data_IF_296021364600
#
_entry.id   IF_296021364600
#
_cell.length_a   1.000
_cell.length_b   1.000
_cell.length_c   1.000
_cell.angle_alpha   90.00
_cell.angle_beta   90.00
_cell.angle_gamma   90.00
#
_symmetry.space_group_name_H-M   'P 1'
#
loop_
_entity.id
_entity.type
_entity.pdbx_description
1 polymer ?
#
# COMPACT_ATOMS: atom_id res chain seq x y z
N UNK A 1 -43.70 -19.30 -60.35
CA UNK A 1 -44.38 -19.39 -58.57
C UNK A 1 -42.68 -19.21 -57.67
N UNK A 2 -42.06 -18.30 -57.90
CA UNK A 2 -40.11 -17.99 -57.29
C UNK A 2 -40.14 -16.95 -56.94
N UNK A 3 -40.93 -15.42 -57.72
CA UNK A 3 -40.14 -14.31 -57.48
C UNK A 3 -41.13 -13.22 -56.25
N UNK A 4 -42.23 -13.51 -55.41
CA UNK A 4 -43.06 -12.58 -54.33
C UNK A 4 -42.31 -13.18 -53.24
N UNK A 5 -41.94 -14.57 -52.83
CA UNK A 5 -41.19 -14.86 -51.54
C UNK A 5 -40.02 -14.40 -51.36
N UNK A 6 -39.05 -13.65 -52.39
CA UNK A 6 -37.75 -13.04 -51.97
C UNK A 6 -37.71 -11.63 -51.34
N UNK A 7 -38.69 -10.90 -52.15
CA UNK A 7 -38.65 -9.32 -51.88
C UNK A 7 -39.45 -9.57 -50.35
N UNK A 8 -40.32 -10.48 -49.94
CA UNK A 8 -40.54 -10.14 -48.19
C UNK A 8 -39.59 -10.73 -47.32
N UNK A 9 -38.71 -11.74 -47.67
CA UNK A 9 -37.32 -11.72 -46.76
C UNK A 9 -36.41 -10.42 -46.99
N UNK A 10 -36.39 -9.82 -47.94
CA UNK A 10 -35.43 -8.73 -48.30
C UNK A 10 -35.84 -7.56 -47.26
N UNK A 11 -36.71 -7.68 -47.49
CA UNK A 11 -37.64 -6.42 -46.22
C UNK A 11 -38.09 -6.90 -44.82
N UNK A 12 -38.03 -8.34 -44.53
CA UNK A 12 -37.62 -8.22 -43.40
C UNK A 12 -36.24 -8.54 -42.54
N UNK A 13 -35.40 -8.07 -43.66
CA UNK A 13 -33.82 -8.59 -43.43
C UNK A 13 -33.34 -6.87 -43.41
N UNK A 14 -34.31 -5.94 -43.93
CA UNK A 14 -33.99 -4.69 -43.73
C UNK A 14 -34.76 -3.67 -42.65
N UNK A 15 -35.41 -4.61 -41.64
CA UNK A 15 -36.00 -3.39 -40.51
C UNK A 15 -35.46 -3.75 -39.28
N UNK A 16 -34.61 -4.73 -39.68
CA UNK A 16 -33.39 -5.34 -38.51
C UNK A 16 -32.03 -4.45 -38.40
N UNK A 17 -31.98 -3.26 -39.09
CA UNK A 17 -31.13 -2.77 -38.91
C UNK A 17 -31.18 -1.46 -38.44
N UNK A 18 -31.96 -1.20 -37.38
CA UNK A 18 -32.20 -0.08 -36.48
C UNK A 18 -30.55 0.20 -36.02
N UNK A 19 -29.92 1.46 -36.25
CA UNK A 19 -28.65 1.76 -35.82
C UNK A 19 -28.82 2.02 -34.04
N UNK A 20 -29.05 1.06 -32.60
CA UNK A 20 -28.79 1.17 -31.61
C UNK A 20 -27.87 2.63 -31.84
N UNK A 21 -28.58 3.91 -31.42
CA UNK A 21 -27.33 4.85 -31.33
C UNK A 21 -27.28 5.18 -29.70
N UNK A 22 -26.07 4.27 -28.91
CA UNK A 22 -26.67 4.94 -27.47
C UNK A 22 -25.81 6.22 -27.41
N UNK A 23 -26.76 6.41 -27.18
CA UNK A 23 -26.31 7.92 -26.57
C UNK A 23 -25.15 8.21 -25.39
N UNK A 24 -24.08 8.62 -25.34
CA UNK A 24 -22.87 8.90 -24.33
C UNK A 24 -23.77 9.39 -23.17
N UNK A 25 -24.00 8.81 -21.82
CA UNK A 25 -24.63 9.27 -20.74
C UNK A 25 -23.28 10.56 -20.11
N UNK A 26 -23.45 11.49 -20.33
CA UNK A 26 -22.89 12.81 -20.12
C UNK A 26 -23.43 13.02 -18.91
N UNK A 27 -23.18 12.33 -17.88
CA UNK A 27 -23.61 13.35 -16.51
C UNK A 27 -23.04 14.37 -16.57
N UNK A 28 -23.81 15.93 -15.89
CA UNK A 28 -23.17 17.19 -15.64
C UNK A 28 -22.60 16.89 -14.57
N UNK A 29 -21.48 16.62 -14.66
CA UNK A 29 -19.95 16.50 -13.32
C UNK A 29 -20.58 18.09 -13.19
N UNK A 30 -20.89 17.96 -11.36
CA UNK A 30 -21.25 18.97 -10.77
C UNK A 30 -20.10 19.73 -9.94
N UNK A 31 -19.59 20.73 -10.41
CA UNK A 31 -18.46 21.55 -10.63
C UNK A 31 -18.28 22.31 -9.29
N UNK A 32 -19.26 21.98 -8.39
CA UNK A 32 -18.86 22.07 -7.09
C UNK A 32 -17.51 21.76 -6.92
N UNK A 33 -16.54 23.22 -6.19
CA UNK A 33 -15.13 22.78 -5.74
C UNK A 33 -15.82 21.88 -4.53
N UNK A 34 -15.69 20.24 -4.52
CA UNK A 34 -15.75 19.58 -3.17
C UNK A 34 -14.30 19.87 -2.45
N UNK A 35 -13.55 20.57 -1.57
CA UNK A 35 -12.75 20.55 -0.86
C UNK A 35 -13.14 20.44 0.69
N UNK A 36 -13.74 18.96 0.54
CA UNK A 36 -14.21 18.60 2.05
C UNK A 36 -13.37 17.97 3.04
N UNK A 37 -12.84 18.42 4.24
CA UNK A 37 -12.13 17.80 4.97
C UNK A 37 -12.23 15.70 4.96
N UNK A 38 -10.93 15.21 4.87
CA UNK A 38 -10.71 14.16 5.26
C UNK A 38 -10.03 13.55 6.28
N UNK A 39 -10.60 12.64 7.49
CA UNK A 39 -9.98 12.64 8.44
C UNK A 39 -9.86 11.09 8.39
N UNK A 40 -8.39 10.69 8.69
CA UNK A 40 -8.12 9.21 9.04
C UNK A 40 -6.96 9.20 9.98
N UNK A 41 -7.41 8.14 10.84
CA UNK A 41 -7.12 7.66 12.03
C UNK A 41 -7.70 7.25 13.09
N UNK A 42 -6.83 6.49 13.97
CA UNK A 42 -7.71 6.34 15.41
C UNK A 42 -6.66 6.90 16.65
N UNK A 43 -7.70 7.45 17.52
CA UNK A 43 -6.93 7.58 18.86
C UNK A 43 -6.47 6.53 19.72
N UNK A 44 -5.04 6.27 19.86
CA UNK A 44 -4.30 4.82 20.66
C UNK A 44 -4.41 5.86 22.14
N UNK A 45 -4.83 4.52 22.81
CA UNK A 45 -5.07 5.01 24.43
C UNK A 45 -3.97 4.19 24.82
N UNK A 46 -2.77 3.54 24.36
CA UNK A 46 -1.63 2.82 24.91
C UNK A 46 -0.91 2.18 23.84
N UNK A 47 0.55 2.05 24.18
CA UNK A 47 1.64 1.41 23.85
C UNK A 47 2.17 1.75 22.41
N UNK A 48 1.32 2.78 21.29
CA UNK A 48 1.81 2.84 20.13
C UNK A 48 1.26 4.90 20.51
N UNK A 49 1.72 5.30 19.29
CA UNK A 49 1.26 7.12 19.16
C UNK A 49 0.09 6.51 18.41
N UNK A 50 -1.04 7.82 18.55
CA UNK A 50 -1.90 8.78 17.90
C UNK A 50 -1.22 9.38 16.61
N UNK A 51 -1.54 8.65 15.41
CA UNK A 51 -1.45 9.32 14.49
C UNK A 51 -2.64 9.17 13.61
N UNK A 52 -2.61 11.30 12.82
CA UNK A 52 -3.96 11.74 12.73
C UNK A 52 -3.69 12.18 11.14
N UNK A 53 -4.14 11.58 9.84
CA UNK A 53 -4.03 12.13 8.60
C UNK A 53 -5.25 12.93 8.22
N UNK A 54 -4.98 14.23 7.74
CA UNK A 54 -5.71 15.11 7.12
C UNK A 54 -5.58 15.32 5.71
N UNK A 55 -6.78 14.96 5.11
CA UNK A 55 -6.32 15.89 3.81
C UNK A 55 -8.13 16.31 3.54
N UNK A 56 -8.19 16.66 1.93
CA UNK A 56 -9.07 17.33 1.44
C UNK A 56 -9.51 16.72 -0.14
N UNK A 57 -10.63 16.52 0.20
CA UNK A 57 -11.42 16.55 -1.97
C UNK A 57 -10.87 17.06 -2.49
N UNK A 58 -10.77 16.60 -3.61
CA UNK A 58 -10.08 17.40 -5.05
C UNK A 58 -11.66 16.53 -6.14
N UNK A 59 -11.54 18.05 -6.82
CA UNK A 59 -12.30 17.60 -8.16
C UNK A 59 -12.29 16.58 -9.17
N UNK A 60 -13.02 16.18 -9.59
CA UNK A 60 -12.77 14.99 -10.92
C UNK A 60 -12.14 15.08 -11.54
N UNK A 61 -11.88 16.39 -12.09
CA UNK A 61 -11.46 16.89 -13.29
C UNK A 61 -9.55 17.71 -12.86
N UNK A 62 -9.37 17.23 -11.44
CA UNK A 62 -7.75 17.72 -10.92
C UNK A 62 -6.67 16.92 -11.54
N UNK A 63 -6.10 17.18 -11.42
CA UNK A 63 -4.77 16.48 -11.36
C UNK A 63 -4.20 16.06 -10.76
N UNK A 64 -4.44 16.42 -9.31
CA UNK A 64 -3.96 16.04 -7.92
C UNK A 64 -4.62 14.91 -7.73
N UNK A 65 -4.61 13.72 -7.14
CA UNK A 65 -5.23 12.66 -6.65
C UNK A 65 -5.42 13.27 -5.11
N UNK A 66 -5.27 13.60 -3.98
CA UNK A 66 -4.88 14.11 -2.63
C UNK A 66 -4.05 15.42 -2.27
N UNK A 67 -5.02 16.39 -1.60
CA UNK A 67 -4.62 17.75 -1.30
C UNK A 67 -4.03 17.22 0.69
N UNK A 68 -3.09 17.29 1.09
CA UNK A 68 -3.09 17.62 2.29
C UNK A 68 -3.18 18.79 3.53
N UNK A 69 -4.01 18.48 4.19
CA UNK A 69 -4.52 19.93 5.23
C UNK A 69 -3.18 20.08 5.85
N UNK A 70 -2.56 21.20 5.93
CA UNK A 70 -1.41 21.46 6.66
C UNK A 70 -1.76 22.97 7.82
N UNK A 71 -0.82 22.85 8.92
CA UNK A 71 -0.87 24.04 9.43
C UNK A 71 -2.40 23.80 10.40
N UNK A 72 -3.44 22.99 11.16
CA UNK A 72 -4.17 22.85 11.27
C UNK A 72 -3.53 22.47 12.86
N UNK A 73 -4.50 22.92 13.44
CA UNK A 73 -4.49 22.56 15.36
C UNK A 73 -5.17 21.15 15.79
N UNK A 74 -4.27 20.02 15.64
CA UNK A 74 -5.62 18.95 16.30
C UNK A 74 -5.42 18.52 17.63
N UNK A 75 -6.11 18.05 18.47
CA UNK A 75 -6.19 18.05 19.82
C UNK A 75 -6.67 16.45 20.23
N UNK A 76 -7.04 16.06 20.90
CA UNK A 76 -7.45 14.71 21.83
C UNK A 76 -7.95 15.51 22.66
N UNK A 77 -9.42 15.29 22.80
CA UNK A 77 -9.97 16.29 24.13
C UNK A 77 -10.68 14.95 25.01
N UNK A 78 -10.68 14.91 26.54
CA UNK A 78 -11.53 14.03 27.07
C UNK A 78 -12.25 14.17 27.47
N UNK A 79 -13.67 14.09 28.09
CA UNK A 79 -14.54 14.33 28.96
C UNK A 79 -14.45 14.39 30.27
N UNK A 80 -12.97 14.70 30.42
CA UNK A 80 -12.34 14.74 32.07
C UNK A 80 -11.41 16.41 32.00
N UNK A 81 -12.08 17.13 30.94
CA UNK A 81 -10.81 18.40 30.76
C UNK A 81 -9.62 18.39 30.66
N UNK A 82 -9.32 17.25 30.10
CA UNK A 82 -7.79 17.08 29.90
C UNK A 82 -7.94 16.90 27.97
N UNK A 83 -7.01 17.18 27.95
CA UNK A 83 -6.52 17.66 26.01
C UNK A 83 -4.59 17.14 25.83
N UNK A 84 -4.35 17.06 24.69
CA UNK A 84 -3.17 15.89 24.18
C UNK A 84 -3.46 16.58 23.17
N UNK A 85 -2.22 16.98 22.30
CA UNK A 85 -1.84 17.85 21.47
C UNK A 85 -0.85 16.90 20.08
N UNK A 86 -1.74 17.02 19.11
CA UNK A 86 -0.77 16.19 17.85
C UNK A 86 0.26 17.08 16.79
N UNK A 87 1.13 17.13 16.80
CA UNK A 87 2.14 17.75 16.34
C UNK A 87 2.29 17.60 15.08
N UNK A 88 2.34 18.45 13.79
CA UNK A 88 2.35 18.24 12.22
C UNK A 88 3.67 17.71 12.41
N UNK A 89 3.93 16.61 11.00
CA UNK A 89 5.27 15.93 10.39
C UNK A 89 4.92 16.49 9.30
N UNK A 90 4.42 16.78 8.53
CA UNK A 90 4.43 17.07 7.12
C UNK A 90 3.29 16.15 6.44
N UNK A 91 3.05 16.04 5.06
CA UNK A 91 1.89 15.46 4.42
C UNK A 91 1.21 15.48 4.89
N UNK A 92 0.45 16.55 5.69
CA UNK A 92 -0.76 16.12 6.43
C UNK A 92 -1.52 15.28 7.73
N UNK A 93 0.06 14.49 8.02
CA UNK A 93 0.25 13.91 8.76
C UNK A 93 0.45 15.22 10.38
N UNK A 94 -0.30 14.05 11.34
CA UNK A 94 -0.13 14.80 12.85
C UNK A 94 -0.12 13.75 13.80
N UNK A 95 0.70 13.83 14.62
CA UNK A 95 1.06 12.40 15.31
C UNK A 95 1.49 13.33 16.90
N UNK A 96 0.98 12.33 17.74
CA UNK A 96 1.46 12.39 19.40
C UNK A 96 2.57 11.38 19.49
N UNK A 97 3.20 11.75 20.77
CA UNK A 97 4.08 11.29 21.59
C UNK A 97 3.10 10.00 21.74
N UNK A 98 3.83 8.81 22.87
CA UNK A 98 2.93 7.43 22.93
C UNK A 98 2.25 8.45 24.24
N UNK A 99 1.16 7.97 24.32
CA UNK A 99 0.19 8.40 25.41
C UNK A 99 -0.65 7.23 26.17
N UNK A 100 -0.92 7.66 27.36
CA UNK A 100 -1.39 6.72 28.60
C UNK A 100 -2.86 7.50 28.83
N UNK A 101 -3.81 7.11 27.92
CA UNK A 101 -5.36 7.34 28.12
C UNK A 101 -6.27 6.44 29.18
N UNK A 102 -6.62 6.84 29.60
CA UNK A 102 -7.73 6.28 30.96
C UNK A 102 -9.05 5.45 29.91
N UNK A 103 -8.91 4.05 29.71
CA UNK A 103 -9.86 3.27 29.49
C UNK A 103 -11.22 3.71 29.67
N UNK A 104 -11.48 4.23 31.17
CA UNK A 104 -13.00 4.61 31.24
C UNK A 104 -13.76 5.95 31.18
N UNK A 105 -12.10 7.21 30.14
CA UNK A 105 -12.88 8.50 29.99
C UNK A 105 -13.30 8.06 28.56
N UNK A 106 -14.37 9.24 27.90
CA UNK A 106 -14.67 9.16 26.20
C UNK A 106 -13.25 10.23 25.72
N UNK A 107 -13.44 10.20 24.50
CA UNK A 107 -11.88 11.19 23.99
C UNK A 107 -13.04 11.60 22.58
N UNK A 108 -12.68 12.64 22.00
CA UNK A 108 -12.97 13.00 20.84
C UNK A 108 -11.91 13.94 20.07
N UNK A 109 -11.69 13.82 18.99
CA UNK A 109 -10.72 14.48 18.16
C UNK A 109 -11.17 15.93 18.10
N UNK A 110 -10.42 16.97 17.86
CA UNK A 110 -10.77 18.73 17.79
C UNK A 110 -9.52 19.19 16.91
N UNK A 111 -10.53 19.26 15.83
CA UNK A 111 -9.34 19.78 14.61
C UNK A 111 -9.89 21.18 14.42
N UNK A 112 -9.00 22.42 14.57
CA UNK A 112 -9.11 23.84 13.94
C UNK A 112 -7.90 24.16 12.81
N UNK A 113 -8.63 24.30 11.75
CA UNK A 113 -7.85 24.47 10.82
C UNK A 113 -7.19 26.01 10.41
N UNK A 114 -6.66 25.90 9.60
CA UNK A 114 -5.91 27.17 9.43
C UNK A 114 -7.06 28.30 8.74
N UNK A 115 -7.58 28.12 7.86
CA UNK A 115 -8.81 28.81 7.19
C UNK A 115 -9.64 29.09 8.66
N UNK A 116 -9.73 28.73 9.80
CA UNK A 116 -10.53 29.01 11.46
C UNK A 116 -11.60 28.09 11.35
N UNK A 117 -11.77 26.92 10.64
CA UNK A 117 -12.90 26.32 10.89
C UNK A 117 -12.77 25.52 12.06
N UNK A 118 -13.53 25.05 12.52
CA UNK A 118 -13.50 23.98 13.60
C UNK A 118 -14.55 22.66 13.84
N UNK A 119 -13.50 21.87 13.54
CA UNK A 119 -14.43 20.23 13.39
C UNK A 119 -13.97 19.33 14.53
N UNK A 120 -15.02 18.80 15.13
CA UNK A 120 -15.39 18.26 16.59
C UNK A 120 -15.52 16.62 16.11
N UNK A 121 -15.24 15.70 16.49
CA UNK A 121 -15.65 14.33 16.61
C UNK A 121 -16.74 14.29 17.58
N UNK A 122 -17.85 13.14 17.77
CA UNK A 122 -18.57 12.80 18.65
C UNK A 122 -17.45 12.58 20.07
N UNK A 123 -18.11 12.17 21.11
CA UNK A 123 -17.56 11.71 21.85
C UNK A 123 -17.18 9.78 21.93
N UNK A 124 -16.53 9.50 21.86
CA UNK A 124 -16.15 7.57 21.50
C UNK A 124 -15.50 6.90 22.52
N UNK A 125 -16.03 5.71 23.75
CA UNK A 125 -15.57 5.42 24.50
C UNK A 125 -14.32 4.02 23.86
N UNK A 126 -13.56 4.21 24.34
CA UNK A 126 -12.07 3.36 24.21
C UNK A 126 -12.26 1.70 24.11
N UNK A 127 -11.44 1.39 23.22
CA UNK A 127 -12.52 0.05 23.41
C UNK A 127 -10.57 -0.91 23.42
N UNK A 128 -10.61 -1.97 24.02
CA UNK A 128 -9.22 -2.06 24.55
C UNK A 128 -9.45 -3.71 23.11
N UNK A 129 -8.12 -3.56 21.95
CA UNK A 129 -8.15 -5.05 21.64
C UNK A 129 -7.41 -6.06 21.97
N UNK A 130 -8.00 -7.06 21.76
CA UNK A 130 -7.71 -8.77 22.68
C UNK A 130 -6.42 -8.76 21.78
N UNK A 131 -5.62 -9.64 22.59
CA UNK A 131 -4.63 -10.08 21.45
C UNK A 131 -4.45 -10.85 20.24
N UNK A 132 -3.38 -10.82 19.45
CA UNK A 132 -3.41 -11.52 18.40
C UNK A 132 -2.73 -13.13 18.49
N UNK A 133 -3.71 -14.16 18.07
CA UNK A 133 -3.34 -15.35 18.51
C UNK A 133 -2.61 -15.57 18.03
N UNK A 134 -2.46 -15.86 16.43
CA UNK A 134 -0.94 -16.65 14.94
C UNK A 134 -1.77 -15.25 14.43
N UNK A 135 -0.48 -14.88 13.31
CA UNK A 135 -0.15 -14.52 11.92
C UNK A 135 0.13 -16.01 11.17
N UNK A 136 -0.63 -16.52 10.31
CA UNK A 136 -0.62 -18.04 9.27
C UNK A 136 -0.62 -17.77 8.16
N UNK A 137 -0.30 -18.62 6.88
CA UNK A 137 0.27 -17.73 5.97
C UNK A 137 -0.36 -19.87 5.26
N UNK A 138 -0.74 -19.79 4.03
CA UNK A 138 -1.00 -21.22 3.19
C UNK A 138 -0.57 -20.79 1.76
N UNK A 139 -0.54 -21.89 1.31
CA UNK A 139 -0.69 -21.79 -0.02
C UNK A 139 -1.74 -21.86 -0.63
N UNK A 140 -1.86 -20.76 -2.38
CA UNK A 140 -3.50 -20.86 -2.61
C UNK A 140 -3.26 -20.92 -3.96
N UNK A 141 -4.18 -22.04 -4.53
CA UNK A 141 -3.80 -21.29 -6.40
C UNK A 141 -5.28 -21.34 -6.53
N UNK A 142 -5.71 -20.48 -7.58
CA UNK A 142 -6.75 -19.91 -7.49
C UNK A 142 -6.74 -19.35 -8.87
N UNK A 143 -7.72 -19.76 -9.99
CA UNK A 143 -8.27 -19.06 -11.63
C UNK A 143 -7.98 -17.64 -11.78
N UNK A 144 -8.23 -16.60 -10.88
CA UNK A 144 -8.01 -15.49 -11.22
C UNK A 144 -7.33 -14.31 -10.84
N UNK A 145 -6.30 -14.89 -9.60
CA UNK A 145 -5.55 -14.69 -8.81
C UNK A 145 -3.84 -15.37 -9.48
N UNK A 146 -3.98 -16.76 -9.66
CA UNK A 146 -2.86 -17.64 -10.02
C UNK A 146 -2.66 -18.63 -8.24
N UNK A 147 -1.45 -18.53 -8.20
CA UNK A 147 -0.96 -19.27 -7.47
C UNK A 147 -0.11 -18.61 -6.61
N UNK A 148 0.12 -18.68 -5.27
CA UNK A 148 0.64 -17.35 -4.22
C UNK A 148 0.49 -17.66 -2.66
N UNK A 149 0.62 -16.76 -2.17
CA UNK A 149 1.10 -17.39 -0.85
C UNK A 149 -0.23 -16.18 0.28
N UNK A 150 -1.61 -16.66 0.59
CA UNK A 150 -2.46 -15.98 1.48
C UNK A 150 -1.69 -16.30 2.66
N UNK A 151 -1.77 -14.67 3.12
CA UNK A 151 -1.45 -14.49 4.75
C UNK A 151 -2.84 -13.97 5.66
N UNK A 152 -3.56 -14.89 6.75
CA UNK A 152 -4.44 -14.42 7.62
C UNK A 152 -4.13 -14.65 8.84
N UNK A 153 -5.30 -13.85 9.79
CA UNK A 153 -5.02 -13.63 11.28
C UNK A 153 -6.11 -14.34 11.93
N UNK A 154 -5.68 -15.40 13.23
CA UNK A 154 -6.39 -15.39 14.00
C UNK A 154 -6.28 -14.54 15.26
N UNK A 155 -7.63 -14.43 15.75
CA UNK A 155 -7.84 -13.57 17.44
C UNK A 155 -8.95 -13.99 17.75
N UNK A 156 -9.20 -14.20 19.23
CA UNK A 156 -10.23 -14.15 20.36
C UNK A 156 -10.13 -13.21 21.30
N UNK A 157 -11.41 -13.04 21.21
CA UNK A 157 -11.99 -12.19 23.09
C UNK A 157 -12.51 -13.42 23.82
N UNK A 158 -11.67 -13.55 25.11
CA UNK A 158 -12.19 -14.59 26.26
C UNK A 158 -13.18 -13.76 26.58
N UNK A 159 -13.56 -12.31 26.86
CA UNK A 159 -14.67 -11.70 27.41
C UNK A 159 -15.67 -11.45 26.82
N UNK A 160 -15.81 -11.65 25.00
CA UNK A 160 -16.64 -11.70 24.47
C UNK A 160 -17.32 -9.91 24.28
N UNK A 161 -16.38 -9.23 24.65
CA UNK A 161 -16.58 -7.83 24.19
C UNK A 161 -16.24 -7.01 22.57
N UNK A 162 -15.78 -7.51 22.07
CA UNK A 162 -15.07 -6.72 20.69
C UNK A 162 -15.86 -6.97 19.80
N UNK A 163 -16.78 -8.51 19.06
CA UNK A 163 -17.02 -8.31 17.71
C UNK A 163 -16.71 -7.85 16.88
N UNK A 164 -16.27 -7.01 16.55
CA UNK A 164 -15.77 -5.88 15.60
C UNK A 164 -14.53 -6.03 15.27
N UNK A 165 -13.66 -5.66 14.40
CA UNK A 165 -11.82 -6.11 13.99
C UNK A 165 -11.68 -5.10 13.20
N UNK A 166 -10.66 -4.43 13.03
CA UNK A 166 -9.87 -4.28 11.58
C UNK A 166 -8.84 -4.12 12.10
N UNK A 167 -7.88 -4.61 10.33
CA UNK A 167 -6.39 -4.87 10.88
C UNK A 167 -5.57 -4.21 9.99
N UNK A 168 -4.85 -3.43 10.13
CA UNK A 168 -3.77 -2.60 9.47
C UNK A 168 -2.38 -3.52 9.01
N UNK A 169 -1.87 -3.67 8.15
CA UNK A 169 -0.47 -3.91 8.15
C UNK A 169 0.93 -3.68 7.34
N UNK A 170 2.12 -3.36 8.31
CA UNK A 170 3.37 -3.25 7.32
C UNK A 170 4.18 -4.03 7.14
N UNK A 171 5.06 -4.31 5.77
CA UNK A 171 5.03 -4.93 4.86
C UNK A 171 6.58 -4.61 4.50
N UNK A 172 7.59 -5.65 5.07
CA UNK A 172 9.06 -5.65 4.67
C UNK A 172 9.44 -6.81 4.23
N UNK A 173 10.21 -6.94 2.94
CA UNK A 173 10.81 -7.90 2.74
C UNK A 173 12.45 -7.56 1.63
N UNK A 174 12.85 -8.55 1.88
CA UNK A 174 14.40 -8.75 1.30
C UNK A 174 14.20 -9.21 0.35
N UNK A 175 15.04 -8.48 -0.91
CA UNK A 175 15.12 -8.85 -2.62
C UNK A 175 16.42 -7.96 -2.73
N UNK A 176 16.78 -8.70 -3.74
CA UNK A 176 18.35 -8.58 -4.90
C UNK A 176 17.91 -8.18 -6.01
N UNK A 177 19.14 -7.32 -6.53
CA UNK A 177 19.11 -7.32 -7.52
C UNK A 177 19.57 -8.08 -8.79
N UNK A 178 19.07 -8.01 -10.05
CA UNK A 178 19.09 -9.47 -10.82
C UNK A 178 20.71 -9.86 -11.00
N UNK A 179 21.56 -8.83 -10.93
CA UNK A 179 22.79 -9.07 -11.24
C UNK A 179 23.17 -8.43 -10.01
N UNK A 180 24.61 -9.39 -9.41
CA UNK A 180 25.32 -8.43 -8.67
C UNK A 180 26.63 -7.85 -9.40
N UNK A 181 26.69 -6.83 -8.05
CA UNK A 181 27.43 -5.93 -9.06
C UNK A 181 29.24 -5.34 -8.06
N UNK A 182 29.74 -6.24 -8.14
CA UNK A 182 31.72 -5.97 -7.40
C UNK A 182 32.03 -4.89 -7.45
N UNK A 183 32.07 -4.06 -8.48
CA UNK A 183 32.48 -3.16 -8.74
C UNK A 183 31.65 -1.60 -8.98
N UNK A 184 32.65 -0.18 -9.12
CA UNK A 184 32.12 1.08 -9.38
C UNK A 184 32.82 2.02 -9.52
N UNK A 185 32.17 2.75 -10.68
CA UNK A 185 33.14 3.93 -11.13
C UNK A 185 33.49 5.02 -10.21
N UNK A 186 34.57 5.53 -10.17
CA UNK A 186 35.06 6.90 -9.54
C UNK A 186 35.14 8.61 -10.23
N UNK A 187 34.77 7.74 -11.68
CA UNK A 187 35.00 9.45 -12.55
C UNK A 187 35.63 9.15 -12.97
N UNK A 188 37.25 8.25 -13.16
CA UNK A 188 38.79 8.20 -13.28
C UNK A 188 38.66 6.75 -13.56
N UNK A 189 38.28 5.53 -12.69
CA UNK A 189 38.31 3.91 -13.13
C UNK A 189 37.33 3.43 -11.80
N UNK A 190 37.91 1.99 -12.74
CA UNK A 190 36.98 0.87 -11.98
C UNK A 190 37.50 -0.15 -10.94
N UNK A 191 36.98 0.42 -9.86
CA UNK A 191 37.21 -0.12 -8.59
C UNK A 191 36.35 -1.43 -7.40
N UNK A 192 36.99 -2.01 -6.88
CA UNK A 192 35.86 -3.00 -6.42
C UNK A 192 34.87 -2.17 -5.46
N UNK A 193 33.50 -2.31 -5.28
CA UNK A 193 33.10 -1.58 -3.90
C UNK A 193 33.12 -2.06 -2.92
N UNK A 194 33.21 -1.10 -1.67
CA UNK A 194 32.95 -1.03 -0.38
C UNK A 194 31.74 -1.64 -0.06
N UNK A 195 31.81 -2.58 1.54
CA UNK A 195 30.36 -2.71 1.73
C UNK A 195 29.32 -1.66 1.78
N UNK A 196 29.95 -0.47 2.17
CA UNK A 196 29.61 0.89 2.32
C UNK A 196 28.28 1.42 0.84
N UNK A 197 29.33 0.75 -0.15
CA UNK A 197 28.72 1.20 -1.64
C UNK A 197 27.67 -0.46 -2.33
N UNK A 198 27.35 -1.23 -1.36
CA UNK A 198 26.80 -2.41 -2.10
C UNK A 198 25.66 -2.03 -2.65
N UNK A 199 24.80 -2.67 -3.60
CA UNK A 199 24.11 -2.19 -3.97
C UNK A 199 23.15 -3.44 -4.14
N UNK A 200 23.55 -4.58 -3.72
CA UNK A 200 22.78 -5.79 -4.32
C UNK A 200 21.69 -6.51 -3.60
N UNK A 201 21.61 -6.04 -2.49
CA UNK A 201 20.87 -6.80 -1.41
C UNK A 201 19.95 -5.48 -0.86
N UNK A 202 18.59 -5.44 -0.97
CA UNK A 202 17.79 -4.19 -0.53
C UNK A 202 16.56 -5.09 0.33
N UNK A 203 15.44 -4.02 0.95
CA UNK A 203 14.67 -3.87 1.63
C UNK A 203 13.69 -3.07 1.01
N UNK A 204 12.49 -3.34 0.49
CA UNK A 204 11.39 -2.92 0.41
C UNK A 204 10.35 -3.01 1.65
N UNK A 205 8.97 -1.66 1.00
CA UNK A 205 8.28 -1.82 2.60
C UNK A 205 7.01 -1.20 1.84
N UNK A 206 5.87 -1.56 2.55
CA UNK A 206 4.79 -1.11 1.76
C UNK A 206 3.70 -1.17 3.06
N UNK A 207 2.19 -0.01 3.25
CA UNK A 207 1.43 -0.44 4.39
C UNK A 207 0.36 -1.11 3.70
N UNK A 208 -0.14 -0.92 3.89
CA UNK A 208 -1.91 -1.88 4.06
C UNK A 208 -2.52 -0.58 3.47
N UNK A 209 -3.23 -0.51 1.82
CA UNK A 209 -4.16 0.11 1.52
C UNK A 209 -5.57 -0.25 1.37
N UNK A 210 -6.01 -1.93 1.84
CA UNK A 210 -6.91 -2.33 1.69
C UNK A 210 -7.96 -2.51 2.89
N UNK A 211 -8.82 -2.16 3.22
CA UNK A 211 -9.66 -2.38 4.56
C UNK A 211 -10.17 -3.63 4.80
N UNK A 212 -9.23 -4.32 5.71
CA UNK A 212 -9.27 -5.46 6.20
C UNK A 212 -9.99 -5.61 7.55
N UNK A 213 -11.33 -6.20 7.13
CA UNK A 213 -12.39 -6.05 8.73
C UNK A 213 -13.07 -7.59 8.34
N UNK A 214 -13.28 -7.77 9.74
CA UNK A 214 -13.55 -9.26 10.62
C UNK A 214 -14.44 -8.67 11.35
N UNK A 215 -15.86 -9.99 11.48
CA UNK A 215 -16.87 -9.88 12.55
C UNK A 215 -16.89 -11.54 13.01
N UNK A 216 -17.07 -11.29 14.36
CA UNK A 216 -17.66 -12.80 14.85
C UNK A 216 -18.98 -12.20 15.68
N UNK A 217 -19.48 -11.39 15.62
CA UNK A 217 -21.37 -10.56 16.23
C UNK A 217 -22.33 -11.61 15.95
N UNK A 218 -21.78 -12.62 14.81
CA UNK A 218 -23.17 -13.96 14.44
C UNK A 218 -22.84 -15.00 14.94
N UNK A 219 -21.62 -15.04 15.44
CA UNK A 219 -20.89 -16.28 15.98
C UNK A 219 -21.32 -16.18 17.78
N UNK A 220 -21.91 -17.56 17.73
CA UNK A 220 -21.57 -17.72 19.67
C UNK A 220 -20.34 -17.61 20.32
N UNK A 221 -19.11 -17.29 20.70
CA UNK A 221 -17.77 -17.12 20.83
C UNK A 221 -17.56 -16.38 19.86
N UNK A 222 -16.31 -15.08 20.35
CA UNK A 222 -16.27 -14.13 20.09
C UNK A 222 -14.71 -14.78 19.39
N UNK A 223 -14.60 -15.15 18.18
CA UNK A 223 -13.63 -15.90 17.66
C UNK A 223 -13.37 -15.59 16.07
N UNK A 224 -12.26 -14.84 16.00
CA UNK A 224 -11.69 -15.14 14.13
C UNK A 224 -11.23 -16.06 14.02
N UNK A 225 -10.97 -16.86 13.34
CA UNK A 225 -10.44 -17.81 12.52
C UNK A 225 -10.05 -17.75 11.45
N UNK A 226 -8.63 -17.48 10.57
CA UNK A 226 -7.97 -17.53 9.47
C UNK A 226 -8.66 -16.72 8.45
N UNK A 227 -8.88 -14.77 9.34
CA UNK A 227 -9.03 -14.05 8.26
C UNK A 227 -8.52 -13.50 7.27
N UNK A 228 -8.34 -13.43 5.94
CA UNK A 228 -7.49 -13.26 5.09
C UNK A 228 -6.97 -11.70 5.49
N UNK A 229 -6.01 -11.35 5.13
CA UNK A 229 -4.99 -10.35 5.34
C UNK A 229 -4.59 -10.11 4.29
N UNK A 230 -3.72 -10.40 3.56
CA UNK A 230 -3.19 -10.06 1.82
C UNK A 230 -2.86 -11.19 1.35
N UNK A 231 -2.63 -11.30 -0.15
CA UNK A 231 -2.43 -12.14 -1.23
C UNK A 231 -1.07 -11.99 -1.75
N UNK A 232 -0.15 -12.99 -1.52
CA UNK A 232 1.30 -12.24 -2.33
C UNK A 232 1.25 -13.65 -3.56
N UNK A 233 1.65 -12.90 -4.94
CA UNK A 233 1.67 -13.94 -5.68
C UNK A 233 2.81 -14.81 -5.89
N UNK A 234 2.99 -15.42 -6.15
CA UNK A 234 4.02 -16.82 -6.02
C UNK A 234 5.42 -16.23 -6.71
N UNK A 235 5.16 -15.11 -8.16
CA UNK A 235 6.10 -14.50 -8.67
C UNK A 235 6.48 -13.37 -8.01
N UNK A 236 5.67 -12.54 -6.63
CA UNK A 236 6.32 -11.18 -6.38
C UNK A 236 7.29 -11.57 -5.93
N UNK A 237 8.67 -10.69 -6.42
CA UNK A 237 9.97 -10.08 -5.10
C UNK A 237 9.54 -10.36 -3.71
N UNK A 238 8.28 -9.95 -3.57
CA UNK A 238 8.36 -10.26 -1.63
C UNK A 238 8.89 -11.47 -0.99
N UNK A 239 8.52 -12.55 -1.85
CA UNK A 239 8.60 -14.00 -1.57
C UNK A 239 10.69 -14.03 -2.28
N UNK A 240 11.24 -13.40 -2.75
CA UNK A 240 12.28 -14.24 -3.18
C UNK A 240 12.88 -14.45 -1.68
N UNK A 241 13.59 -13.74 -0.90
CA UNK A 241 14.83 -14.21 -0.20
C UNK A 241 13.64 -14.40 1.57
N UNK A 242 13.35 -13.13 2.04
CA UNK A 242 12.13 -13.28 3.20
C UNK A 242 11.73 -12.00 3.24
N UNK A 243 10.23 -12.37 3.68
CA UNK A 243 9.35 -11.32 4.06
C UNK A 243 9.42 -11.54 5.37
N UNK A 244 8.69 -10.07 5.65
CA UNK A 244 7.97 -9.74 7.09
C UNK A 244 7.05 -8.96 6.90
N UNK A 245 5.75 -9.28 7.75
CA UNK A 245 4.47 -8.89 8.40
C UNK A 245 3.48 -8.18 9.61
N UNK A 246 3.96 -6.80 10.16
CA UNK A 246 3.50 -6.57 10.74
C UNK A 246 1.85 -6.50 10.63
N UNK A 247 1.06 -6.70 11.50
CA UNK A 247 -0.20 -6.76 11.73
C UNK A 247 -0.81 -6.08 12.99
N UNK A 248 -1.29 -4.48 12.41
CA UNK A 248 -2.24 -3.82 14.12
C UNK A 248 -3.45 -4.78 13.64
N UNK A 249 -3.96 -4.77 14.86
CA UNK A 249 -5.53 -5.03 15.29
C UNK A 249 -5.67 -3.82 15.80
N UNK A 250 -7.65 -3.78 15.58
CA UNK A 250 -7.87 -3.20 16.61
C UNK A 250 -9.34 -3.50 17.18
N UNK A 251 -10.08 -3.24 17.90
CA UNK A 251 -11.09 -3.79 18.63
C UNK A 251 -12.20 -2.55 17.95
N UNK A 252 -13.33 -2.25 17.33
CA UNK A 252 -14.39 -1.41 16.68
C UNK A 252 -15.44 -1.61 17.69
N UNK A 253 -16.51 -0.34 17.25
CA UNK A 253 -17.79 -0.36 17.90
C UNK A 253 -18.39 -0.81 16.20
N UNK A 254 -19.82 -1.42 16.79
CA UNK A 254 -20.67 -1.60 15.48
C UNK A 254 -20.51 -0.42 14.87
N UNK A 255 -20.44 1.16 14.93
CA UNK A 255 -20.57 2.17 14.10
C UNK A 255 -19.31 2.50 13.54
N UNK A 256 -18.28 1.83 13.98
CA UNK A 256 -17.25 2.33 13.45
C UNK A 256 -16.37 0.80 12.38
N UNK A 257 -16.96 -0.17 12.64
CA UNK A 257 -16.89 -1.44 11.84
C UNK A 257 -18.13 -1.09 10.29
N UNK A 258 -19.49 -0.57 10.80
CA UNK A 258 -20.40 -0.34 10.05
C UNK A 258 -20.01 1.24 8.84
N UNK A 259 -19.10 2.26 9.36
CA UNK A 259 -18.54 3.23 8.33
C UNK A 259 -17.25 2.31 7.67
N UNK A 260 -16.79 1.79 8.12
CA UNK A 260 -15.45 1.09 7.78
C UNK A 260 -15.88 -0.13 6.46
N UNK A 261 -17.29 -0.49 6.93
CA UNK A 261 -18.15 -1.77 5.68
C UNK A 261 -18.14 -0.96 4.35
N UNK A 262 -19.18 0.03 4.89
CA UNK A 262 -19.48 1.10 4.24
C UNK A 262 -18.58 1.75 2.66
N UNK A 263 -17.89 2.27 3.90
CA UNK A 263 -16.21 2.43 2.94
C UNK A 263 -15.68 1.77 1.79
N UNK A 264 -15.73 0.17 2.20
CA UNK A 264 -15.12 -0.66 1.41
C UNK A 264 -15.59 -0.31 0.12
N UNK A 265 -17.05 -1.21 0.83
CA UNK A 265 -17.86 -0.78 -0.51
C UNK A 265 -17.95 -0.04 -1.53
N UNK A 266 -17.96 1.12 -1.11
CA UNK A 266 -17.76 2.04 -1.86
C UNK A 266 -16.42 2.59 -2.75
N UNK A 267 -14.83 1.75 -2.52
CA UNK A 267 -13.89 2.49 -2.76
C UNK A 267 -13.32 0.87 -3.46
N UNK A 268 -13.55 -0.48 -2.87
CA UNK A 268 -13.19 -1.71 -3.48
C UNK A 268 -13.88 -2.03 -4.06
N UNK A 269 -14.80 -2.33 -3.91
CA UNK A 269 -16.24 -3.43 -4.30
C UNK A 269 -16.72 -2.66 -5.68
N UNK A 270 -16.29 -2.04 -6.44
CA UNK A 270 -16.51 -1.55 -7.71
C UNK A 270 -16.17 -2.00 -8.67
N UNK A 271 -17.09 -2.08 -9.95
CA UNK A 271 -16.77 -2.75 -10.59
C UNK A 271 -17.75 -3.42 -12.07
N UNK A 272 -19.08 -3.71 -11.23
CA UNK A 272 -20.26 -4.24 -12.00
C UNK A 272 -21.21 -3.48 -12.24
N UNK A 273 -21.54 -3.94 -13.03
CA UNK A 273 -23.28 -3.20 -13.14
C UNK A 273 -24.54 -3.27 -12.47
N UNK A 274 -24.52 -4.44 -11.54
CA UNK A 274 -25.15 -4.75 -10.74
C UNK A 274 -24.42 -4.42 -8.97
N UNK A 275 -23.04 -3.55 -9.27
CA UNK A 275 -22.59 -3.18 -7.73
C UNK A 275 -24.06 -2.47 -7.11
N UNK A 276 -23.87 -2.04 -6.11
CA UNK A 276 -24.47 -1.13 -5.04
C UNK A 276 -24.22 -0.16 -5.50
N UNK A 277 -25.55 0.87 -5.29
CA UNK A 277 -25.22 2.53 -5.78
C UNK A 277 -24.29 2.93 -4.48
N UNK A 278 -23.53 3.67 -4.54
CA UNK A 278 -22.45 4.07 -3.67
C UNK A 278 -23.55 4.59 -2.80
N UNK A 279 -23.49 4.50 -1.26
CA UNK A 279 -23.84 5.28 -0.43
C UNK A 279 -23.43 6.12 -0.10
N UNK A 280 -23.90 7.33 1.27
CA UNK A 280 -23.81 8.46 1.51
C UNK A 280 -23.29 7.97 2.53
N UNK A 281 -21.63 7.68 2.93
CA UNK A 281 -20.57 7.83 3.90
C UNK A 281 -20.74 8.97 4.81
N UNK A 282 -21.62 8.55 6.06
CA UNK A 282 -21.49 9.46 7.49
C UNK A 282 -20.77 9.37 8.22
N UNK A 283 -20.16 10.24 8.80
CA UNK A 283 -18.82 9.84 9.52
C UNK A 283 -19.16 10.69 10.93
N UNK A 284 -18.55 10.68 12.42
CA UNK A 284 -19.04 10.76 13.35
C UNK A 284 -17.93 11.97 13.49
N UNK A 285 -17.48 13.06 12.26
CA UNK A 285 -17.07 14.51 12.61
C UNK A 285 -17.98 15.65 11.92
N UNK A 286 -18.10 16.31 12.60
CA UNK A 286 -18.94 17.50 12.14
C UNK A 286 -18.42 19.13 12.73
N UNK A 287 -18.70 19.77 11.15
CA UNK A 287 -18.10 20.91 11.01
C UNK A 287 -18.91 21.87 12.22
N UNK A 288 -18.23 22.56 13.57
CA UNK A 288 -19.37 23.13 14.13
C UNK A 288 -19.12 25.04 14.02
N UNK A 289 -18.61 25.17 12.88
CA UNK A 289 -18.76 26.84 12.55
C UNK A 289 -19.58 26.86 11.63
N UNK A 290 -20.12 25.70 10.45
CA UNK A 290 -20.99 25.18 9.88
C UNK A 290 -21.31 24.08 9.43
N UNK A 291 -22.57 23.70 9.91
CA UNK A 291 -22.97 22.36 10.16
C UNK A 291 -23.48 21.89 8.50
N UNK A 292 -23.80 22.99 7.58
CA UNK A 292 -23.89 22.14 6.31
C UNK A 292 -22.41 21.84 5.30
N UNK A 293 -21.36 21.68 5.95
CA UNK A 293 -20.26 21.21 5.48
C UNK A 293 -19.99 20.07 5.94
N UNK A 294 -20.06 19.05 4.89
CA UNK A 294 -19.80 17.87 5.18
C UNK A 294 -18.26 17.23 5.40
N UNK A 295 -17.94 16.27 6.04
CA UNK A 295 -16.57 15.61 6.20
C UNK A 295 -16.87 13.82 6.06
N UNK A 296 -15.23 13.64 5.98
CA UNK A 296 -15.32 12.41 5.73
C UNK A 296 -14.57 11.49 6.51
N UNK A 297 -14.81 10.31 7.34
CA UNK A 297 -13.59 9.86 8.51
C UNK A 297 -14.87 9.77 9.44
N UNK A 298 -14.70 8.72 10.39
CA UNK A 298 -14.45 8.58 11.20
C UNK A 298 -13.43 7.72 12.65
N UNK A 299 -13.74 8.85 13.85
CA UNK A 299 -12.53 8.57 14.75
C UNK A 299 -13.42 7.79 15.88
N UNK A 300 -12.46 6.55 15.70
CA UNK A 300 -12.51 5.28 16.84
C UNK A 300 -11.71 5.71 17.91
N UNK A 301 -11.70 5.25 19.41
CA UNK A 301 -10.41 4.95 20.32
C UNK A 301 -10.38 3.69 20.56
N UNK A 302 -8.91 3.17 21.26
CA UNK A 302 -8.62 2.24 22.12
C UNK A 302 -7.38 1.70 22.14
N UNK A 303 -6.76 0.91 22.19
CA UNK A 303 -6.11 0.12 22.19
C UNK A 303 -5.15 -0.84 20.78
N UNK A 304 -4.21 -0.85 20.80
CA UNK A 304 -3.80 -1.58 19.41
C UNK A 304 -2.89 -2.99 19.92
N UNK A 305 -3.47 -3.73 19.25
CA UNK A 305 -2.39 -5.16 19.71
C UNK A 305 -1.42 -5.43 18.34
N UNK A 306 -0.35 -5.58 18.23
CA UNK A 306 0.48 -6.22 17.01
C UNK A 306 1.28 -7.33 17.35
N UNK A 307 1.38 -8.21 16.00
CA UNK A 307 2.45 -9.30 16.13
C UNK A 307 3.21 -9.24 14.80
N UNK A 308 4.52 -9.50 14.63
CA UNK A 308 4.76 -9.87 13.37
C UNK A 308 5.43 -10.92 13.35
N UNK A 309 5.39 -11.62 12.06
CA UNK A 309 6.14 -12.50 11.79
C UNK A 309 6.84 -12.27 10.32
N UNK A 310 7.87 -13.83 10.09
CA UNK A 310 8.55 -13.57 8.89
C UNK A 310 8.51 -14.89 8.53
N UNK A 311 8.62 -14.78 6.97
CA UNK A 311 8.26 -16.01 6.12
C UNK A 311 9.87 -15.79 5.33
N UNK A 312 10.32 -17.02 5.50
CA UNK A 312 11.81 -17.13 4.47
C UNK A 312 11.26 -17.80 3.23
N UNK A 313 12.05 -17.81 1.88
CA UNK A 313 11.99 -18.39 1.04
C UNK A 313 12.10 -20.12 1.30
N UNK A 314 12.65 -20.15 2.20
CA UNK A 314 13.25 -22.26 2.46
C UNK A 314 11.93 -22.23 3.06
N UNK A 315 10.50 -21.83 3.11
CA UNK A 315 9.39 -22.21 3.84
C UNK A 315 8.29 -23.03 2.42
N UNK A 316 8.63 -21.82 1.72
CA UNK A 316 7.84 -21.37 0.33
C UNK A 316 8.44 -22.74 -0.99
N UNK A 317 7.40 -23.26 -1.50
CA UNK A 317 7.65 -24.21 -2.84
C UNK A 317 8.82 -23.69 -3.88
N UNK A 318 10.04 -24.15 -4.10
CA UNK A 318 11.22 -24.17 -4.29
C UNK A 318 11.06 -23.82 -6.38
N UNK A 319 10.08 -23.75 -6.77
CA UNK A 319 9.68 -22.89 -8.06
C UNK A 319 8.99 -22.11 -7.83
N UNK A 320 8.94 -21.51 -6.34
CA UNK A 320 8.48 -20.29 -7.47
C UNK A 320 9.74 -19.08 -6.87
N UNK A 321 9.33 -18.39 -7.84
CA UNK A 321 10.68 -17.66 -8.74
C UNK A 321 10.22 -16.08 -8.78
N UNK A 322 10.48 -15.31 -8.24
CA UNK A 322 10.13 -13.89 -7.89
C UNK A 322 10.42 -13.48 -9.58
N UNK A 323 9.39 -12.69 -10.38
CA UNK A 323 9.62 -12.21 -11.84
C UNK A 323 10.43 -10.64 -11.67
N UNK A 324 11.73 -10.25 -12.19
CA UNK A 324 11.90 -9.14 -12.00
C UNK A 324 10.69 -8.13 -13.06
N UNK A 325 11.21 -6.61 -12.67
CA UNK A 325 10.06 -6.13 -12.94
C UNK A 325 10.66 -5.64 -14.32
N UNK A 326 12.21 -5.53 -14.89
CA UNK A 326 12.65 -5.07 -15.93
C UNK A 326 13.27 -6.32 -16.89
N UNK A 327 13.33 -5.99 -18.31
CA UNK A 327 14.40 -7.29 -18.96
C UNK A 327 15.18 -6.98 -18.98
N UNK A 328 16.27 -7.23 -18.02
CA UNK A 328 17.71 -7.33 -17.95
C UNK A 328 18.36 -7.96 -18.89
N UNK A 329 19.28 -7.25 -19.07
CA UNK A 329 20.79 -8.46 -19.79
C UNK A 329 22.07 -7.40 -19.65
N UNK A 330 23.10 -8.77 -19.60
CA UNK A 330 24.67 -8.40 -19.35
C UNK A 330 25.01 -8.18 -21.26
N UNK A 331 25.40 -6.75 -21.29
CA UNK A 331 27.02 -6.56 -22.17
C UNK A 331 28.28 -6.43 -21.88
N UNK A 332 29.01 -6.42 -22.46
CA UNK A 332 30.48 -6.72 -22.41
C UNK A 332 31.30 -5.27 -22.80
N UNK A 333 31.91 -4.91 -22.03
CA UNK A 333 33.11 -3.60 -22.28
C UNK A 333 34.25 -4.48 -22.12
N UNK A 334 34.96 -4.21 -23.41
CA UNK A 334 36.10 -5.00 -23.83
C UNK A 334 37.33 -3.57 -23.22
N UNK A 335 38.51 -3.73 -22.71
CA UNK A 335 39.47 -2.46 -22.52
C UNK A 335 40.25 -2.53 -23.88
N UNK A 336 40.43 -3.50 -24.74
CA UNK A 336 40.29 -3.53 -26.09
C UNK A 336 38.78 -4.39 -26.94
N UNK A 337 38.46 -3.75 -28.03
CA UNK A 337 37.11 -4.52 -28.29
C UNK A 337 37.69 -5.44 -29.83
N UNK A 338 37.51 -6.51 -29.62
CA UNK A 338 37.57 -7.38 -30.98
C UNK A 338 36.94 -6.81 -32.40
N UNK A 339 35.81 -6.30 -31.98
CA UNK A 339 35.44 -5.91 -33.06
C UNK A 339 34.95 -4.56 -33.64
N UNK A 340 35.49 -3.87 -32.93
CA UNK A 340 35.46 -2.27 -32.91
C UNK A 340 36.96 -1.34 -32.58
N UNK A 341 38.00 -2.49 -34.16
CA UNK A 341 38.73 -1.84 -33.91
C UNK A 341 40.24 -1.42 -32.53
N UNK A 342 39.67 -2.45 -31.97
CA UNK A 342 40.12 -2.46 -30.03
C UNK A 342 40.05 -0.86 -29.29
N UNK A 343 38.61 -0.52 -29.69
CA UNK A 343 38.47 0.36 -28.51
C UNK A 343 38.21 0.17 -27.28
N UNK A 344 38.43 1.11 -26.39
CA UNK A 344 38.40 0.77 -25.09
C UNK A 344 37.00 1.42 -24.49
N UNK A 345 35.82 0.39 -24.60
CA UNK A 345 34.65 0.53 -24.08
C UNK A 345 34.42 0.90 -22.60
N UNK A 346 35.37 0.25 -21.50
CA UNK A 346 35.26 0.17 -20.50
C UNK A 346 35.73 1.79 -20.50
N UNK A 347 36.40 2.54 -20.66
CA UNK A 347 36.45 3.89 -20.70
C UNK A 347 35.53 4.76 -21.18
N UNK A 348 34.89 4.20 -22.57
CA UNK A 348 33.85 5.14 -23.17
C UNK A 348 32.58 4.74 -22.11
N UNK A 349 32.12 3.77 -21.68
CA UNK A 349 30.43 3.45 -21.01
C UNK A 349 30.81 3.47 -19.70
N UNK A 350 31.84 2.86 -19.01
CA UNK A 350 31.62 2.42 -17.52
C UNK A 350 32.18 4.13 -16.73
N UNK A 351 33.49 4.39 -17.77
CA UNK A 351 34.21 4.92 -16.39
C UNK A 351 33.04 6.55 -16.46
N UNK A 352 33.17 6.96 -17.27
CA UNK A 352 32.35 8.60 -16.80
C UNK A 352 30.97 8.47 -16.56
N UNK A 353 30.75 9.91 -15.68
CA UNK A 353 29.91 9.79 -14.46
C UNK A 353 29.34 11.27 -15.39
N UNK A 354 27.75 11.35 -15.15
CA UNK A 354 26.96 9.96 -14.63
C UNK A 354 27.24 8.86 -15.47
N UNK A 355 26.85 7.35 -15.19
CA UNK A 355 27.10 6.48 -16.15
C UNK A 355 25.21 5.76 -15.59
N UNK A 356 24.81 5.14 -16.67
CA UNK A 356 23.99 4.16 -16.93
C UNK A 356 24.12 2.65 -16.46
N UNK A 357 25.23 2.61 -16.91
CA UNK A 357 25.32 1.25 -16.88
C UNK A 357 26.29 0.83 -15.64
N UNK A 358 26.39 0.00 -15.22
CA UNK A 358 27.09 -0.83 -13.97
C UNK A 358 27.89 -2.23 -13.77
N UNK A 359 28.97 -1.45 -14.00
CA UNK A 359 29.75 -2.88 -14.07
C UNK A 359 29.80 -3.77 -13.14
N UNK A 360 29.32 -5.11 -13.72
CA UNK A 360 29.34 -6.16 -12.84
C UNK A 360 30.22 -7.24 -12.31
N UNK A 361 30.88 -7.91 -13.06
CA UNK A 361 32.40 -8.56 -13.06
C UNK A 361 33.02 -8.46 -13.96
N UNK A 362 34.46 -9.10 -13.68
CA UNK A 362 35.53 -8.98 -14.65
C UNK A 362 35.44 -10.32 -15.38
N UNK A 363 35.51 -10.13 -16.49
CA UNK A 363 35.78 -11.84 -17.59
C UNK A 363 37.33 -11.49 -17.96
N UNK A 364 37.82 -13.17 -18.43
CA UNK A 364 39.09 -13.56 -18.77
C UNK A 364 39.12 -13.63 -19.83
N UNK A 365 40.53 -14.12 -20.62
CA UNK A 365 40.46 -14.61 -21.96
C UNK A 365 41.19 -16.09 -21.69
N UNK A 366 42.51 -16.15 -22.37
CA UNK A 366 43.26 -17.50 -22.06
C UNK A 366 44.55 -17.26 -21.06
N UNK A 367 44.41 -15.80 -20.60
CA UNK A 367 45.60 -15.22 -19.62
C UNK A 367 45.13 -14.43 -18.28
N UNK A 368 45.64 -14.03 -17.71
CA UNK A 368 45.28 -14.00 -15.94
C UNK A 368 45.31 -11.96 -15.70
N UNK A 369 45.10 -11.33 -17.43
CA UNK A 369 44.98 -9.95 -17.07
C UNK A 369 42.83 -10.26 -17.78
N UNK A 370 42.24 -9.16 -16.77
CA UNK A 370 40.79 -9.04 -17.33
C UNK A 370 41.14 -8.72 -19.05
N UNK A 371 39.96 -8.89 -19.62
CA UNK A 371 39.58 -8.38 -20.72
C UNK A 371 38.62 -7.41 -21.24
N UNK A 372 37.91 -7.53 -19.74
CA UNK A 372 36.95 -6.12 -19.09
C UNK A 372 35.82 -6.54 -18.43
N UNK A 373 35.23 -5.75 -18.38
CA UNK A 373 33.98 -6.24 -17.61
C UNK A 373 33.00 -6.49 -18.26
N UNK A 374 31.57 -7.32 -17.64
CA UNK A 374 30.49 -6.96 -17.76
C UNK A 374 29.35 -6.08 -17.24
N UNK A 375 28.79 -5.57 -18.20
CA UNK A 375 27.45 -4.38 -17.36
C UNK A 375 26.06 -4.73 -17.28
N UNK A 376 25.48 -4.20 -16.92
CA UNK A 376 24.06 -3.75 -17.16
C UNK A 376 23.34 -2.71 -16.74
N UNK A 377 22.09 -2.41 -17.33
CA UNK A 377 21.69 -1.13 -16.54
C UNK A 377 21.44 -0.80 -15.43
N UNK A 378 21.12 0.43 -14.48
CA UNK A 378 21.49 0.75 -13.05
C UNK A 378 20.05 -0.34 -12.50
N UNK A 379 19.15 -0.20 -13.28
CA UNK A 379 17.58 -1.19 -13.34
C UNK A 379 17.82 -2.13 -12.69
N UNK A 380 18.92 -2.90 -12.62
CA UNK A 380 19.16 -4.61 -13.01
C UNK A 380 20.36 -4.77 -12.07
N UNK A 381 21.27 -4.21 -11.64
CA UNK A 381 22.37 -4.22 -10.56
C UNK A 381 22.20 -3.27 -9.62
N UNK A 382 21.07 -2.54 -9.70
CA UNK A 382 21.33 -1.57 -8.78
C UNK A 382 19.70 -1.95 -7.70
N UNK A 383 19.42 -2.56 -6.98
CA UNK A 383 18.22 -2.81 -6.13
C UNK A 383 17.77 -1.43 -5.42
N UNK A 384 18.44 -0.18 -4.92
CA UNK A 384 18.24 0.23 -4.21
C UNK A 384 17.69 1.47 -5.31
N UNK A 385 16.95 1.33 -6.48
CA UNK A 385 15.95 2.22 -7.15
C UNK A 385 14.75 1.46 -6.94
N UNK A 386 14.69 0.53 -6.15
CA UNK A 386 13.23 0.22 -5.90
C UNK A 386 13.12 -0.48 -4.02
N UNK A 387 13.95 -0.02 -3.56
CA UNK A 387 14.46 -0.60 -2.00
C UNK A 387 15.44 0.72 -1.10
N UNK A 388 15.59 -0.25 0.00
CA UNK A 388 16.97 0.60 0.96
C UNK A 388 17.81 -0.59 0.82
N UNK A 389 19.04 -0.25 0.85
CA UNK A 389 20.44 -0.66 1.26
C UNK A 389 21.04 -0.93 2.59
N UNK A 390 19.63 0.01 3.36
CA UNK A 390 19.59 -0.13 5.00
C UNK A 390 19.00 -1.16 5.21
N UNK A 391 19.74 -1.81 6.17
CA UNK A 391 18.63 -3.02 7.09
C UNK A 391 17.75 -2.48 7.97
N UNK A 392 16.29 -2.98 7.99
CA UNK A 392 15.29 -2.46 9.02
C UNK A 392 15.91 -3.17 10.66
N UNK A 393 15.74 -1.83 11.60
CA UNK A 393 16.30 -2.55 12.81
C UNK A 393 15.65 -3.75 13.44
N UNK A 394 14.72 -4.06 13.16
CA UNK A 394 13.35 -5.25 13.78
C UNK A 394 13.92 -6.26 12.31
N UNK A 395 14.57 -6.42 11.42
CA UNK A 395 14.83 -7.44 11.06
C UNK A 395 16.15 -8.29 11.68
N UNK A 396 15.83 -9.56 11.83
CA UNK A 396 16.62 -10.73 12.31
C UNK A 396 16.86 -11.97 11.70
#
# INVERSE_FOLDING_TARGET
MWIKGRYIIIYSIITWFIPGCTKPYNPKVISTASNYLVVEGTINTGGDSTTILLSRTVPLNSNLTTVPELGAVITIQSNQNQSYSLAEKGNGIYSSPVLTLPATAQYRLSIVTDDGKTYLSDYVTPKASPPIDSIGFTEVSNKQQGSGLQIYVNTHDPNNNTHYYHWDYLETWQFHAKYESDYVSNGTAILFRTPAQQIFQCWGNSISTDIELGSSAKLTQDVIYQSPLTFIPSTSEKLETRYSIMVKQYALSADAYNYLSLLKQNTEELGSIFDAQPSQLTGNIHCTTDATLPVIGYISAGSVQQKRIYINSSQLPNNWIATYPYNCELDTAWFADPHARGANNVEAFLIPLPTSNIPTVQFFGTGPAPLGYLYTDIDCADCSVRGTTTQPSFWQ
#
